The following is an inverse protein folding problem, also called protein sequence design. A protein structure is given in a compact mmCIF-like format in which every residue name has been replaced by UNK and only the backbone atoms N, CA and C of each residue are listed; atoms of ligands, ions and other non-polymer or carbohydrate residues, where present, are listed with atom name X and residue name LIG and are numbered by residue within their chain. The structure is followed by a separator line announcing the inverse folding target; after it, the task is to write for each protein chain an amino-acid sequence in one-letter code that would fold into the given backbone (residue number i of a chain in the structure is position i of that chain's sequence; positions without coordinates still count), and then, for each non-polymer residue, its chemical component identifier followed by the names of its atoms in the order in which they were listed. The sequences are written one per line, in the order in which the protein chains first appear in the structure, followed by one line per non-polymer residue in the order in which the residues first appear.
data_IF_438952512299
#
_entry.id   IF_438952512299
#
_cell.length_a   1.000
_cell.length_b   1.000
_cell.length_c   1.000
_cell.angle_alpha   90.00
_cell.angle_beta   90.00
_cell.angle_gamma   90.00
#
_symmetry.space_group_name_H-M   'P 1'
#
loop_
_entity.id
_entity.type
_entity.pdbx_description
1 polymer ?
#
# COMPACT_ATOMS: atom_id res chain seq x y z
N UNK A 1 -6.48 1.99 -5.89
CA UNK A 1 -7.60 0.35 -4.68
C UNK A 1 -7.18 0.37 -3.68
N UNK A 2 -8.28 -0.11 -3.06
CA UNK A 2 -8.17 -0.59 -1.49
C UNK A 2 -7.43 -2.31 -1.99
N UNK A 3 -6.98 -3.02 -1.08
CA UNK A 3 -6.71 -4.21 -1.54
C UNK A 3 -7.90 -5.27 -0.87
N UNK A 4 -8.52 -5.73 -1.60
CA UNK A 4 -9.51 -6.91 -1.46
C UNK A 4 -9.41 -8.07 -0.16
N UNK A 5 -7.94 -8.37 -0.25
CA UNK A 5 -8.06 -9.48 0.49
C UNK A 5 -6.50 -8.90 1.51
N UNK A 6 -6.48 -7.85 2.19
CA UNK A 6 -5.59 -7.06 3.22
C UNK A 6 -4.46 -8.51 4.10
N UNK A 7 -3.26 -7.88 3.57
CA UNK A 7 -2.28 -8.65 4.58
C UNK A 7 -1.79 -7.94 5.37
N UNK A 8 -1.79 -6.38 5.59
CA UNK A 8 -1.39 -5.32 6.43
C UNK A 8 -2.93 -4.03 6.57
N UNK A 9 -2.77 -3.55 7.64
CA UNK A 9 -3.61 -2.34 8.11
C UNK A 9 -3.32 -1.31 6.86
N UNK A 10 -5.06 -0.87 5.91
CA UNK A 10 -5.21 0.43 5.39
C UNK A 10 -4.47 -0.32 4.33
N UNK A 11 -4.32 -1.72 3.55
CA UNK A 11 -3.49 -1.94 2.87
C UNK A 11 -4.03 -1.23 1.42
N UNK A 12 -3.92 -0.34 0.16
CA UNK A 12 -3.54 0.15 -0.96
C UNK A 12 -2.63 -0.12 -2.01
N UNK A 13 -3.31 -0.46 -3.24
CA UNK A 13 -2.42 -1.30 -4.22
C UNK A 13 -3.01 -0.15 -5.48
N UNK A 14 -1.83 0.71 -6.04
CA UNK A 14 -2.02 1.55 -7.16
C UNK A 14 -1.48 0.42 -8.13
N UNK A 15 -2.03 0.94 -9.62
CA UNK A 15 -1.72 -0.26 -10.34
C UNK A 15 -1.25 0.70 -11.96
N UNK A 16 -0.65 0.90 -12.29
CA UNK A 16 -0.34 1.59 -13.71
C UNK A 16 0.63 0.78 -14.70
N UNK A 17 0.70 1.44 -16.12
CA UNK A 17 1.49 0.55 -17.24
C UNK A 17 2.84 1.04 -17.06
N UNK A 18 3.32 2.19 -16.44
CA UNK A 18 4.90 2.36 -16.16
C UNK A 18 4.50 3.47 -14.89
N UNK A 19 6.10 3.85 -14.25
CA UNK A 19 6.40 4.78 -13.45
C UNK A 19 6.21 5.80 -14.68
N UNK A 20 5.33 6.98 -13.65
CA UNK A 20 5.39 8.27 -14.44
C UNK A 20 4.45 9.66 -13.33
N UNK A 21 4.14 10.44 -14.17
CA UNK A 21 3.69 11.75 -13.59
C UNK A 21 1.98 11.05 -12.44
N UNK A 22 1.20 10.64 -13.66
CA UNK A 22 -0.30 10.17 -12.97
C UNK A 22 0.17 9.80 -11.76
N UNK A 23 0.97 8.12 -11.84
CA UNK A 23 1.28 7.42 -10.67
C UNK A 23 1.92 8.29 -9.51
N UNK A 24 2.67 9.10 -9.81
CA UNK A 24 3.20 9.64 -8.83
C UNK A 24 2.29 10.45 -8.16
N UNK A 25 1.31 11.68 -8.67
CA UNK A 25 0.33 12.20 -8.10
C UNK A 25 -0.82 11.50 -7.11
N UNK A 26 -1.24 10.13 -7.87
CA UNK A 26 -2.01 9.32 -7.59
C UNK A 26 -1.35 8.66 -5.92
N UNK A 27 -0.30 8.23 -6.01
CA UNK A 27 0.69 7.82 -4.58
C UNK A 27 0.44 8.88 -3.79
N UNK A 28 0.79 10.23 -4.10
CA UNK A 28 0.84 11.31 -2.97
C UNK A 28 -0.54 12.01 -2.42
N UNK A 29 -1.71 11.67 -3.51
CA UNK A 29 -2.86 11.57 -2.88
C UNK A 29 -3.79 10.67 -1.68
N UNK A 30 -3.12 9.54 -1.72
CA UNK A 30 -2.89 8.88 -1.26
C UNK A 30 -2.21 9.02 0.11
N UNK A 31 -1.36 9.15 0.00
CA UNK A 31 -0.27 9.21 1.09
C UNK A 31 -1.05 10.60 1.64
N UNK A 32 -1.72 11.88 0.94
CA UNK A 32 -2.31 12.99 2.01
C UNK A 32 -3.18 12.38 2.40
N UNK A 33 -4.11 11.36 2.30
CA UNK A 33 -5.62 10.76 2.65
C UNK A 33 -5.31 9.56 4.14
N UNK A 34 -4.09 9.02 4.02
CA UNK A 34 -3.30 8.71 5.11
C UNK A 34 -3.33 9.45 5.80
N UNK A 35 -2.40 10.78 5.54
CA UNK A 35 -2.22 11.52 7.00
C UNK A 35 -3.54 12.41 7.35
N UNK A 36 -4.51 12.77 6.47
CA UNK A 36 -5.61 13.62 6.70
C UNK A 36 -6.65 13.06 7.06
N UNK A 37 -7.10 12.02 6.72
CA UNK A 37 -8.47 11.15 6.57
C UNK A 37 -8.24 10.01 7.15
N UNK A 38 -7.39 9.16 7.13
CA UNK A 38 -7.58 7.90 8.20
C UNK A 38 -6.23 8.07 9.77
N UNK A 39 -5.86 9.16 10.07
CA UNK A 39 -4.75 9.17 11.01
C UNK A 39 -3.82 8.19 10.61
N UNK A 40 -3.39 7.75 9.93
CA UNK A 40 -1.87 7.02 9.83
C UNK A 40 -0.42 8.42 9.83
N UNK A 41 0.08 7.79 10.89
CA UNK A 41 1.15 8.55 11.55
C UNK A 41 2.85 7.72 10.99
N UNK A 42 2.69 6.86 10.51
CA UNK A 42 3.57 5.91 10.16
C UNK A 42 3.09 5.13 9.22
N UNK A 43 3.74 4.64 7.67
CA UNK A 43 3.35 4.15 6.87
C UNK A 43 4.80 3.32 5.84
N UNK A 44 4.27 2.06 5.31
CA UNK A 44 5.67 1.93 4.61
C UNK A 44 5.03 1.77 3.01
N UNK A 45 5.71 2.05 2.33
CA UNK A 45 5.62 2.24 1.01
C UNK A 45 6.47 1.36 0.04
N UNK A 46 5.74 0.31 -0.76
CA UNK A 46 6.91 -0.39 -1.92
C UNK A 46 6.47 0.08 -3.12
N UNK A 47 7.72 -0.12 -4.39
CA UNK A 47 7.16 0.32 -5.65
C UNK A 47 7.79 -1.43 -6.47
N UNK A 48 7.31 -1.96 -6.68
CA UNK A 48 7.30 -2.76 -7.93
C UNK A 48 7.05 -2.71 -9.14
N UNK A 49 8.46 -2.60 -9.79
CA UNK A 49 8.72 -2.39 -11.37
C UNK A 49 9.32 -3.45 -12.04
N UNK A 50 9.65 -3.44 -13.32
CA UNK A 50 10.73 -4.37 -13.83
C UNK A 50 11.98 -4.19 -13.60
N UNK A 51 12.91 -4.81 -13.61
CA UNK A 51 14.30 -4.51 -12.93
C UNK A 51 15.04 -3.48 -13.68
N UNK A 52 15.73 -2.60 -13.06
CA UNK A 52 16.54 -1.73 -13.95
C UNK A 52 17.96 -1.72 -14.39
N UNK A 53 18.32 -3.19 -14.25
CA UNK A 53 19.27 -3.85 -14.85
C UNK A 53 18.88 -4.66 -15.84
N UNK A 54 19.51 -4.62 -16.92
CA UNK A 54 19.27 -5.69 -18.13
C UNK A 54 19.17 -7.15 -17.48
N UNK A 55 18.29 -8.09 -17.54
CA UNK A 55 17.84 -9.18 -17.16
C UNK A 55 17.45 -10.67 -18.67
N UNK A 56 17.40 -11.75 -18.61
CA UNK A 56 17.19 -12.68 -19.39
C UNK A 56 15.58 -12.45 -19.81
N UNK A 57 14.93 -12.31 -18.47
CA UNK A 57 13.47 -12.76 -18.44
C UNK A 57 13.17 -11.47 -18.98
N UNK A 58 11.53 -12.00 -19.45
CA UNK A 58 10.85 -10.87 -20.63
C UNK A 58 9.89 -9.85 -19.43
N UNK A 59 9.89 -8.78 -19.14
CA UNK A 59 9.14 -7.97 -18.21
C UNK A 59 8.58 -6.89 -19.15
N UNK A 60 8.48 -6.75 -20.01
CA UNK A 60 7.73 -5.64 -21.02
C UNK A 60 6.48 -5.46 -20.62
N UNK A 61 5.68 -6.40 -19.89
CA UNK A 61 4.21 -6.43 -19.51
C UNK A 61 3.79 -6.47 -17.88
N UNK A 62 5.10 -6.52 -17.16
CA UNK A 62 5.29 -6.10 -15.70
C UNK A 62 4.18 -4.51 -15.66
N UNK A 63 3.43 -4.46 -14.78
CA UNK A 63 3.19 -3.02 -14.70
C UNK A 63 4.16 -2.85 -13.41
N UNK A 64 4.27 -1.20 -13.22
CA UNK A 64 4.78 -0.37 -12.08
C UNK A 64 3.44 -0.95 -10.69
N UNK A 65 3.59 -1.52 -9.78
CA UNK A 65 2.76 -1.34 -8.30
C UNK A 65 3.48 -0.79 -7.62
N UNK A 66 2.75 0.43 -7.14
CA UNK A 66 2.81 1.15 -5.52
C UNK A 66 1.79 0.30 -4.77
N UNK A 67 2.46 -0.26 -3.52
CA UNK A 67 2.31 -0.82 -2.04
C UNK A 67 2.30 0.04 -0.76
N UNK A 68 1.17 0.61 -0.16
CA UNK A 68 1.44 1.50 0.66
C UNK A 68 0.52 0.52 1.77
N UNK A 69 0.93 0.41 2.97
CA UNK A 69 0.41 -0.01 4.26
C UNK A 69 0.60 1.02 5.59
N UNK A 70 -0.18 1.04 6.31
CA UNK A 70 -0.28 1.82 8.12
C UNK A 70 0.68 0.65 8.56
N UNK A 71 1.51 1.19 8.99
CA UNK A 71 2.93 0.37 9.96
C UNK A 71 2.11 1.07 11.73
N UNK A 72 1.00 1.60 11.73
CA UNK A 72 0.77 1.90 13.40
C UNK A 72 1.48 2.71 13.73
N UNK A 73 1.35 2.91 15.03
CA UNK A 73 2.54 3.92 16.10
C UNK A 73 3.45 3.95 16.23
N UNK A 74 3.95 5.09 15.88
CA UNK A 74 5.66 4.86 15.66
C UNK A 74 6.27 4.93 16.81
N UNK A 75 5.44 5.11 17.97
CA UNK A 75 5.86 4.52 19.52
C UNK A 75 5.59 3.85 20.10
N UNK A 76 5.23 2.78 19.67
CA UNK A 76 4.72 1.54 20.00
C UNK A 76 6.19 0.49 20.42
N UNK A 77 6.34 -0.06 21.20
CA UNK A 77 7.56 -0.99 21.72
C UNK A 77 7.54 -2.15 21.14
N UNK A 78 6.05 -2.50 21.13
CA UNK A 78 5.76 -4.18 20.48
C UNK A 78 5.96 -4.08 19.04
N UNK A 79 6.76 -5.67 18.32
CA UNK A 79 6.74 -5.81 17.16
C UNK A 79 5.70 -5.61 16.65
N UNK A 80 6.26 -5.23 14.87
CA UNK A 80 5.20 -4.97 14.27
C UNK A 80 4.27 -6.25 13.38
N UNK A 81 5.20 -7.22 13.94
CA UNK A 81 4.78 -8.67 13.73
C UNK A 81 4.50 -9.65 14.77
N UNK A 82 3.35 -10.24 14.86
CA UNK A 82 3.43 -11.10 16.36
C UNK A 82 3.08 -12.73 15.99
N UNK A 83 2.79 -13.71 16.38
CA UNK A 83 2.66 -14.86 16.65
C UNK A 83 1.70 -15.04 15.71
N UNK A 84 0.35 -14.43 15.67
CA UNK A 84 -0.96 -14.47 14.59
C UNK A 84 -0.12 -14.80 13.07
N UNK A 85 0.69 -13.62 12.50
CA UNK A 85 1.19 -12.90 11.14
C UNK A 85 1.86 -13.77 11.27
N UNK A 86 3.00 -15.05 11.76
CA UNK A 86 4.31 -15.49 11.49
C UNK A 86 3.61 -17.32 11.42
N UNK A 87 2.73 -17.70 12.00
CA UNK A 87 2.05 -18.60 12.10
C UNK A 87 0.68 -19.17 11.69
N UNK A 88 -0.13 -18.21 11.55
CA UNK A 88 -1.86 -18.05 11.02
C UNK A 88 -2.22 -17.54 9.97
N UNK A 89 -2.31 -16.74 10.35
CA UNK A 89 -3.09 -15.53 9.20
C UNK A 89 -2.50 -14.05 9.61
N UNK A 90 -2.46 -13.43 8.59
CA UNK A 90 -2.57 -11.77 8.97
C UNK A 90 -3.78 -11.26 9.54
N UNK A 91 -3.41 -10.57 11.00
CA UNK A 91 -4.70 -9.45 11.47
C UNK A 91 -4.64 -8.05 10.74
N UNK A 92 -5.94 -8.11 10.11
CA UNK A 92 -6.70 -6.78 9.69
C UNK A 92 -7.56 -6.56 10.79
N UNK A 93 -7.49 -5.19 11.53
CA UNK A 93 -8.69 -4.68 12.23
C UNK A 93 -9.47 -3.80 11.27
N UNK A 94 -9.06 -3.44 10.29
CA UNK A 94 -9.83 -2.46 9.04
C UNK A 94 -10.72 -2.96 7.91
N UNK A 95 -11.48 -2.64 7.79
CA UNK A 95 -12.83 -3.02 6.45
C UNK A 95 -12.11 -2.54 5.49
N UNK A 96 -11.76 -3.38 4.50
CA UNK A 96 -11.14 -3.29 3.35
C UNK A 96 -12.20 -2.55 2.48
N UNK A 97 -13.59 -2.52 2.46
CA UNK A 97 -14.62 -1.40 1.90
C UNK A 97 -14.85 0.13 2.42
N UNK A 98 -14.39 0.19 3.88
CA UNK A 98 -14.25 1.36 4.55
C UNK A 98 -12.40 2.14 3.97
N UNK A 99 -11.77 1.63 3.81
CA UNK A 99 -10.84 2.10 3.17
C UNK A 99 -11.03 2.49 1.77
N UNK A 100 -11.36 1.70 1.02
CA UNK A 100 -11.78 2.06 -0.37
C UNK A 100 -12.53 2.93 -0.53
N UNK A 101 -13.65 3.39 0.30
CA UNK A 101 -14.15 4.28 0.15
C UNK A 101 -13.95 5.82 0.37
N UNK A 102 -12.77 5.47 1.45
CA UNK A 102 -12.05 6.88 1.71
C UNK A 102 -11.15 7.52 0.84
N UNK A 103 -10.58 6.55 0.68
CA UNK A 103 -9.20 6.90 -0.88
C UNK A 103 -10.50 7.51 -2.10
N UNK A 104 -11.14 6.70 -2.54
CA UNK A 104 -12.38 6.75 -3.37
C UNK A 104 -12.63 8.66 -3.28
N UNK A 105 -13.21 8.81 -2.22
CA UNK A 105 -13.83 9.93 -1.92
C UNK A 105 -12.60 11.40 -1.64
N UNK A 106 -11.22 10.73 -1.33
CA UNK A 106 -10.37 11.89 -1.64
C UNK A 106 -9.51 11.67 -3.37
N UNK A 107 -9.29 10.83 -3.90
CA UNK A 107 -8.64 10.59 -5.02
C UNK A 107 -9.85 10.64 -6.49
N UNK A 108 -10.80 10.76 -6.20
CA UNK A 108 -11.60 10.63 -7.50
C UNK A 108 -12.42 11.46 -7.51
#
# INVERSE_FOLDING_TARGET
MAYLTPVKEKEVILIAPELGRSLEERLYEVLACFRDRMGVTTFNAALFMPPIAPVEEDWRDFPTIARLVDRGNPKSKTSDIGAMELYASSVIASDPFDVARVVREAVG
#
